data_IF_786941566603
#
_entry.id   IF_786941566603
#
_cell.length_a   1.000
_cell.length_b   1.000
_cell.length_c   1.000
_cell.angle_alpha   90.00
_cell.angle_beta   90.00
_cell.angle_gamma   90.00
#
_symmetry.space_group_name_H-M   'P 1'
#
loop_
_entity.id
_entity.type
_entity.pdbx_description
1 polymer ?
#
# COMPACT_ATOMS: atom_id res chain seq x y z
N UNK A 1 -3.42 7.18 -20.75
CA UNK A 1 -3.41 8.58 -21.09
C UNK A 1 -2.39 9.21 -20.52
N UNK A 2 -2.46 9.72 -19.40
CA UNK A 2 -1.76 10.92 -18.16
C UNK A 2 -0.34 9.84 -18.40
N UNK A 3 -0.19 8.72 -17.58
CA UNK A 3 0.94 7.94 -17.11
C UNK A 3 2.09 8.07 -18.27
N UNK A 4 1.47 7.30 -19.79
CA UNK A 4 2.19 7.40 -21.14
C UNK A 4 3.33 8.86 -21.11
N UNK A 5 2.59 9.68 -21.08
CA UNK A 5 2.83 11.38 -20.85
C UNK A 5 3.87 11.80 -20.23
N UNK A 6 3.47 11.49 -18.85
CA UNK A 6 4.92 11.62 -17.83
C UNK A 6 6.16 10.70 -18.22
N UNK A 7 5.81 9.21 -18.53
CA UNK A 7 6.87 8.28 -19.19
C UNK A 7 7.80 8.90 -20.77
N UNK A 8 6.95 9.51 -21.45
CA UNK A 8 7.81 10.46 -22.47
C UNK A 8 8.51 11.68 -21.87
N UNK A 9 8.56 11.99 -20.78
CA UNK A 9 9.85 12.99 -20.04
C UNK A 9 10.94 12.50 -19.19
N UNK A 10 9.96 11.61 -18.10
CA UNK A 10 10.40 11.69 -17.00
C UNK A 10 10.03 9.95 -16.45
N UNK A 11 10.49 8.63 -16.20
CA UNK A 11 10.16 7.85 -16.25
C UNK A 11 9.51 7.59 -14.48
N UNK A 12 10.79 8.02 -13.97
CA UNK A 12 10.49 8.04 -12.20
C UNK A 12 9.73 9.02 -11.76
N UNK A 13 9.41 9.50 -12.12
CA UNK A 13 7.70 10.97 -12.12
C UNK A 13 6.83 9.91 -12.41
N UNK A 14 6.83 8.79 -13.49
CA UNK A 14 5.45 8.46 -14.02
C UNK A 14 4.99 7.55 -13.15
N UNK A 15 6.40 6.24 -12.36
CA UNK A 15 6.46 5.30 -11.86
C UNK A 15 5.57 5.69 -10.53
N UNK A 16 6.41 6.79 -9.64
CA UNK A 16 5.64 7.21 -8.68
C UNK A 16 4.20 7.58 -8.58
N UNK A 17 3.79 8.44 -10.41
CA UNK A 17 2.49 8.63 -10.29
C UNK A 17 1.53 7.05 -10.62
N UNK A 18 2.50 6.05 -11.16
CA UNK A 18 1.36 4.65 -11.25
C UNK A 18 0.94 4.07 -10.28
N UNK A 19 1.94 3.72 -9.37
CA UNK A 19 2.17 2.49 -9.00
C UNK A 19 1.16 3.02 -7.54
N UNK A 20 0.89 3.96 -6.60
CA UNK A 20 0.19 4.43 -5.89
C UNK A 20 -1.56 4.00 -6.58
N UNK A 21 -1.27 4.12 -7.72
CA UNK A 21 -2.69 4.82 -8.49
C UNK A 21 -3.42 3.24 -9.02
N UNK A 22 -2.41 2.46 -9.60
CA UNK A 22 -3.39 1.41 -10.40
C UNK A 22 -2.11 0.06 -10.14
N UNK A 23 -1.43 0.00 -9.25
CA UNK A 23 -0.84 -1.30 -8.47
C UNK A 23 -1.08 -1.16 -7.32
N UNK A 24 -1.57 -0.11 -6.32
CA UNK A 24 -1.25 0.08 -4.72
C UNK A 24 -2.27 0.73 -4.47
N UNK A 25 -2.29 1.12 -2.98
CA UNK A 25 -3.14 1.30 -2.07
C UNK A 25 -4.89 1.72 -2.66
N UNK A 26 -4.71 3.01 -3.70
CA UNK A 26 -5.74 3.93 -4.17
C UNK A 26 -6.64 2.33 -4.50
N UNK A 27 -6.03 1.84 -5.47
CA UNK A 27 -7.07 0.94 -5.90
C UNK A 27 -7.14 -0.42 -4.98
N UNK A 28 -6.42 -1.05 -4.27
CA UNK A 28 -6.98 -2.05 -3.28
C UNK A 28 -8.20 -0.97 -1.89
N UNK A 29 -8.26 0.24 -2.15
CA UNK A 29 -9.01 1.08 -1.25
C UNK A 29 -10.41 0.72 -1.85
N UNK A 30 -9.90 1.46 -3.29
CA UNK A 30 -11.56 1.70 -4.08
C UNK A 30 -12.11 0.50 -4.07
N UNK A 31 -11.47 -1.29 -4.39
CA UNK A 31 -12.35 -2.42 -4.16
C UNK A 31 -12.13 -3.15 -3.33
N UNK A 32 -11.56 -2.67 -2.02
CA UNK A 32 -11.81 -3.74 -1.09
C UNK A 32 -12.06 -3.18 0.52
N UNK A 33 -11.56 -1.46 0.45
CA UNK A 33 -11.72 -0.66 1.48
C UNK A 33 -13.29 -0.58 2.40
N UNK A 34 -13.57 -0.12 3.34
CA UNK A 34 -14.64 0.48 3.84
C UNK A 34 -15.22 1.80 3.77
N UNK A 35 -15.98 2.23 3.45
CA UNK A 35 -16.39 3.50 3.45
C UNK A 35 -15.94 4.22 4.35
N UNK A 36 -15.20 4.07 5.34
CA UNK A 36 -14.88 4.82 6.54
C UNK A 36 -13.43 5.29 5.52
N UNK A 37 -12.70 4.18 5.74
CA UNK A 37 -11.49 4.11 5.02
C UNK A 37 -11.41 4.92 3.44
N UNK A 38 -12.09 4.32 2.71
CA UNK A 38 -12.10 5.09 1.58
C UNK A 38 -12.22 6.36 1.47
N UNK A 39 -13.03 7.07 2.42
CA UNK A 39 -13.52 8.42 2.73
C UNK A 39 -12.47 9.14 3.26
N UNK A 40 -11.44 8.39 4.19
CA UNK A 40 -10.41 8.74 5.21
C UNK A 40 -9.35 9.32 3.97
N UNK A 41 -8.78 7.94 3.73
CA UNK A 41 -7.89 8.11 2.74
C UNK A 41 -7.61 8.17 1.53
N UNK A 42 -8.81 7.43 0.57
CA UNK A 42 -8.88 8.58 -0.71
C UNK A 42 -8.40 10.17 -1.03
N UNK A 43 -9.11 11.03 -0.21
CA UNK A 43 -8.47 12.31 -0.53
C UNK A 43 -7.39 12.56 -0.89
N UNK A 44 -6.69 11.91 0.84
CA UNK A 44 -5.38 12.41 1.26
C UNK A 44 -4.67 11.56 0.42
N UNK A 45 -4.53 10.67 -0.74
CA UNK A 45 -3.70 9.99 -1.45
C UNK A 45 -3.69 11.07 -2.68
N UNK A 46 -5.17 11.45 -3.01
CA UNK A 46 -5.27 12.00 -4.32
C UNK A 46 -4.68 13.42 -4.20
N UNK A 47 -4.39 14.60 -3.15
CA UNK A 47 -3.54 15.51 -2.72
C UNK A 47 -2.42 15.10 -2.32
N UNK A 48 -1.52 14.10 -2.22
CA UNK A 48 -0.06 14.14 -1.78
C UNK A 48 -0.29 14.28 -0.50
N UNK A 49 -1.28 14.00 0.30
CA UNK A 49 -0.88 14.43 1.95
C UNK A 49 -0.05 13.51 2.63
N UNK A 50 -1.10 11.57 2.12
CA UNK A 50 -0.71 10.54 2.08
C UNK A 50 0.68 9.98 0.52
N UNK A 51 1.56 9.54 1.75
CA UNK A 51 2.36 9.08 -0.36
C UNK A 51 2.28 7.46 -0.07
N UNK A 52 1.79 6.90 -0.79
CA UNK A 52 1.09 5.16 -0.28
C UNK A 52 2.49 4.52 -1.10
N UNK A 53 2.50 3.33 -0.23
CA UNK A 53 3.19 1.98 -0.91
C UNK A 53 2.51 0.77 -1.13
N UNK A 54 3.13 0.31 -2.06
CA UNK A 54 2.85 -1.53 -2.47
C UNK A 54 3.82 -2.51 -1.57
N UNK A 55 3.54 -2.87 -0.58
CA UNK A 55 4.36 -3.94 0.17
C UNK A 55 4.44 -5.16 0.17
N UNK A 56 4.82 -5.99 -0.90
CA UNK A 56 4.65 -7.25 -1.55
C UNK A 56 6.10 -7.99 -1.49
N UNK A 57 6.91 -7.61 -2.27
CA UNK A 57 8.11 -8.17 -2.36
C UNK A 57 8.67 -8.25 -0.89
N UNK A 58 9.62 -9.26 -0.67
CA UNK A 58 10.80 -9.46 0.32
C UNK A 58 12.02 -10.07 0.31
N UNK A 59 13.11 -9.52 0.84
CA UNK A 59 14.19 -9.98 0.17
C UNK A 59 13.87 -11.91 -0.29
N UNK A 60 13.26 -12.83 0.39
CA UNK A 60 13.10 -14.00 -0.22
C UNK A 60 12.35 -14.53 -0.71
N UNK A 61 11.12 -13.54 -1.44
CA UNK A 61 10.09 -13.68 -2.10
C UNK A 61 9.63 -12.61 -3.09
N UNK A 62 9.90 -12.76 -4.34
CA UNK A 62 9.39 -11.85 -5.38
C UNK A 62 8.48 -12.51 -6.56
N UNK A 63 8.94 -13.14 -7.41
CA UNK A 63 7.84 -13.72 -8.12
C UNK A 63 6.70 -14.61 -7.96
N UNK A 64 7.20 -15.46 -6.68
CA UNK A 64 6.37 -16.59 -6.33
C UNK A 64 6.14 -15.51 -4.89
N UNK A 65 5.14 -14.38 -4.89
CA UNK A 65 4.36 -14.03 -4.05
C UNK A 65 3.94 -14.72 -2.98
N UNK A 66 3.45 -16.03 -2.85
CA UNK A 66 3.01 -16.71 -1.93
C UNK A 66 3.75 -17.15 -0.74
N UNK A 67 4.87 -17.11 -1.29
CA UNK A 67 5.93 -17.83 -1.14
C UNK A 67 6.49 -16.67 0.57
N UNK A 68 5.71 -15.34 0.65
CA UNK A 68 6.31 -14.37 1.40
C UNK A 68 6.28 -14.99 2.99
N UNK A 69 7.42 -14.63 3.96
CA UNK A 69 7.64 -15.24 4.80
C UNK A 69 6.95 -14.53 5.88
N UNK A 70 6.13 -12.56 5.86
CA UNK A 70 5.67 -12.26 6.65
C UNK A 70 4.64 -12.86 7.22
N UNK A 71 4.23 -12.71 8.61
CA UNK A 71 3.03 -13.16 9.92
C UNK A 71 2.44 -12.21 10.06
N UNK A 72 0.93 -12.08 10.00
CA UNK A 72 0.07 -11.58 10.47
C UNK A 72 -0.47 -12.30 11.05
N UNK A 73 -0.84 -11.91 12.85
CA UNK A 73 -1.65 -12.65 14.03
C UNK A 73 -2.29 -11.43 14.36
N UNK A 74 -3.99 -12.30 14.38
CA UNK A 74 -5.19 -11.67 14.34
C UNK A 74 -5.08 -11.59 16.67
N UNK A 75 -5.14 -10.43 17.02
CA UNK A 75 -4.56 -10.63 18.82
C UNK A 75 -5.28 -8.99 19.16
N UNK A 76 -5.86 -9.11 20.10
CA UNK A 76 -6.14 -8.48 21.19
C UNK A 76 -5.03 -7.51 21.52
N UNK A 77 -5.18 -6.09 21.70
CA UNK A 77 -3.66 -4.99 22.21
C UNK A 77 -4.25 -3.51 22.31
N UNK A 78 -3.45 -2.96 23.46
CA UNK A 78 -4.18 -1.97 23.27
C UNK A 78 -3.25 -0.90 22.49
N UNK A 79 -4.24 0.27 22.00
CA UNK A 79 -4.31 1.39 21.05
C UNK A 79 -4.64 2.26 21.00
N UNK A 80 -4.06 3.83 21.18
CA UNK A 80 -4.67 4.89 21.56
C UNK A 80 -5.00 4.63 23.25
N UNK A 81 -4.87 4.12 23.69
CA UNK A 81 -5.37 3.65 25.27
C UNK A 81 -6.20 3.13 25.38
N UNK A 82 -7.07 2.27 24.53
CA UNK A 82 -7.75 0.98 24.33
C UNK A 82 -7.38 -0.01 24.21
N UNK A 83 -8.15 -0.91 24.49
CA UNK A 83 -8.29 -2.10 23.82
C UNK A 83 -8.95 -2.41 22.82
N UNK A 84 -7.77 -2.86 21.92
CA UNK A 84 -8.77 -3.21 20.05
C UNK A 84 -8.38 -4.58 19.84
N UNK A 85 -9.44 -5.31 18.54
CA UNK A 85 -8.96 -6.39 18.01
C UNK A 85 -8.33 -5.78 16.89
N UNK A 86 -7.03 -6.58 16.63
CA UNK A 86 -5.85 -5.46 15.68
C UNK A 86 -5.29 -7.10 14.99
N UNK A 87 -3.96 -6.34 13.99
CA UNK A 87 -3.62 -7.32 14.01
C UNK A 87 -1.95 -7.19 14.08
N UNK A 88 -0.84 -8.11 14.43
CA UNK A 88 0.49 -8.19 15.40
C UNK A 88 0.90 -8.83 13.73
N UNK A 89 1.86 -7.64 12.85
CA UNK A 89 2.37 -7.88 11.70
C UNK A 89 4.23 -7.86 12.11
N UNK A 90 4.63 -9.29 11.29
CA UNK A 90 6.05 -9.10 11.20
C UNK A 90 6.12 -9.07 9.27
N UNK A 91 7.17 -7.87 9.50
CA UNK A 91 7.45 -7.35 8.15
C UNK A 91 9.09 -7.04 7.56
N UNK A 92 9.55 -7.95 6.39
CA UNK A 92 10.71 -7.43 6.01
C UNK A 92 10.54 -7.28 4.64
N UNK A 93 10.66 -6.06 3.95
CA UNK A 93 10.24 -5.83 2.45
C UNK A 93 11.49 -5.04 1.82
N UNK A 94 11.27 -5.19 0.82
CA UNK A 94 12.47 -5.03 -0.21
C UNK A 94 11.97 -4.43 -1.98
N UNK A 95 12.34 -3.67 -2.20
CA UNK A 95 12.09 -3.01 -3.66
C UNK A 95 10.36 -2.55 -3.38
N UNK A 96 10.55 -1.56 -2.23
CA UNK A 96 9.28 -0.74 -2.12
C UNK A 96 9.19 0.49 -3.13
N UNK A 97 8.26 0.77 -4.45
CA UNK A 97 8.30 1.88 -4.81
C UNK A 97 7.25 2.86 -3.69
#
# INVERSE_FOLDING_TARGET
>A
AVVMKLASRNLTTAITVMVPNSLGPAELLLHYGTEAQKNHYLPRLADGTDIPCFALTSPSAGSDAAAMPDRGVVCMGEFEGEEVLGLRVTWNKRYIT
#
